data_IF_269099352299
#
_entry.id   IF_269099352299
#
_cell.length_a   1.000
_cell.length_b   1.000
_cell.length_c   1.000
_cell.angle_alpha   90.00
_cell.angle_beta   90.00
_cell.angle_gamma   90.00
#
_symmetry.space_group_name_H-M   'P 1'
#
loop_
_entity.id
_entity.type
_entity.pdbx_description
1 polymer ?
#
# COMPACT_ATOMS: atom_id res chain seq x y z
N UNK A 1 -30.48 0.68 -9.31
CA UNK A 1 -29.65 -0.08 -8.01
C UNK A 1 -29.02 0.74 -7.46
N UNK A 2 -29.59 1.08 -5.84
CA UNK A 2 -28.68 1.54 -4.78
C UNK A 2 -28.20 0.79 -3.56
N UNK A 3 -26.49 0.61 -3.73
CA UNK A 3 -26.65 -0.05 -2.26
C UNK A 3 -26.25 0.80 -1.49
N UNK A 4 -26.76 0.62 0.22
CA UNK A 4 -26.70 1.37 1.33
C UNK A 4 -25.45 0.85 1.93
N UNK A 5 -24.76 1.91 2.50
CA UNK A 5 -23.23 1.30 3.12
C UNK A 5 -22.56 0.40 2.32
N UNK A 6 -22.57 0.84 1.41
CA UNK A 6 -21.24 -0.07 0.30
C UNK A 6 -19.84 0.83 0.60
N UNK A 7 -20.03 1.87 1.26
CA UNK A 7 -18.56 2.25 1.29
C UNK A 7 -18.38 3.18 2.47
N UNK A 8 -17.14 2.47 3.18
CA UNK A 8 -17.02 3.25 4.59
C UNK A 8 -15.74 4.30 4.37
N UNK A 9 -15.40 5.43 5.24
CA UNK A 9 -14.77 5.93 5.60
C UNK A 9 -14.14 6.33 6.56
N UNK A 10 -13.21 6.43 6.96
CA UNK A 10 -12.42 6.37 8.66
C UNK A 10 -11.56 6.89 9.02
N UNK A 11 -10.61 7.45 9.76
CA UNK A 11 -9.46 7.07 10.28
C UNK A 11 -9.15 6.24 11.31
N UNK A 12 -7.68 5.82 10.99
CA UNK A 12 -7.16 4.47 11.74
C UNK A 12 -5.93 4.46 12.65
N UNK A 13 -5.62 4.42 13.50
CA UNK A 13 -4.52 4.17 14.20
C UNK A 13 -3.81 2.91 13.70
N UNK A 14 -2.77 2.94 13.32
CA UNK A 14 -1.88 2.05 13.00
C UNK A 14 -1.01 1.24 13.57
N UNK A 15 -1.32 1.54 15.16
CA UNK A 15 -0.51 1.09 16.56
C UNK A 15 1.08 0.85 16.40
N UNK A 16 1.34 1.92 15.33
CA UNK A 16 2.93 2.10 15.44
C UNK A 16 3.50 4.05 14.88
N UNK A 17 4.11 4.48 15.70
CA UNK A 17 4.84 5.88 15.10
C UNK A 17 4.87 5.77 13.58
N UNK A 18 4.70 6.79 13.22
CA UNK A 18 4.69 7.65 11.77
C UNK A 18 6.58 7.77 11.25
N UNK A 19 6.64 8.57 12.56
CA UNK A 19 8.20 9.11 12.80
C UNK A 19 8.51 8.86 14.11
N UNK A 20 9.67 8.69 15.05
CA UNK A 20 10.22 8.99 16.11
C UNK A 20 11.47 9.32 16.08
N UNK A 21 12.24 9.93 16.89
CA UNK A 21 13.37 9.52 17.27
C UNK A 21 13.46 9.59 18.74
N UNK A 22 14.75 9.25 19.84
CA UNK A 22 14.84 9.60 21.20
C UNK A 22 16.88 10.03 21.01
N UNK A 23 16.72 11.17 21.38
CA UNK A 23 18.18 11.36 21.60
C UNK A 23 18.76 11.60 22.97
N UNK A 24 19.76 10.71 23.30
CA UNK A 24 20.16 10.76 24.87
C UNK A 24 21.79 10.93 24.80
N UNK A 25 22.60 11.19 23.70
CA UNK A 25 24.04 11.57 23.45
C UNK A 25 24.61 12.61 23.34
N UNK A 26 23.99 13.40 22.66
CA UNK A 26 24.23 15.34 23.08
C UNK A 26 23.36 16.26 23.55
N UNK A 27 21.66 15.91 23.56
CA UNK A 27 20.77 15.98 23.57
C UNK A 27 19.96 14.83 24.96
N UNK A 28 18.71 14.90 25.27
CA UNK A 28 17.85 14.51 26.32
C UNK A 28 16.87 15.38 25.70
N UNK A 29 16.46 14.50 24.56
CA UNK A 29 14.71 14.95 23.89
C UNK A 29 14.05 13.85 23.30
N UNK A 30 13.01 13.84 22.45
CA UNK A 30 12.35 12.88 22.15
C UNK A 30 11.29 13.65 21.30
N UNK A 31 11.50 13.30 19.85
CA UNK A 31 10.45 13.93 18.94
C UNK A 31 9.78 12.13 18.38
N UNK A 32 8.46 12.97 17.81
CA UNK A 32 7.30 11.74 17.32
C UNK A 32 6.04 11.91 17.33
N UNK A 33 5.11 11.23 16.29
CA UNK A 33 4.39 11.32 15.77
C UNK A 33 3.70 9.74 15.57
N UNK A 34 2.40 9.66 15.88
CA UNK A 34 1.79 8.53 16.06
C UNK A 34 1.22 8.24 14.88
N UNK A 35 1.00 7.15 14.13
CA UNK A 35 0.48 6.80 12.72
C UNK A 35 -0.69 6.66 12.29
N UNK A 36 -1.80 7.88 11.91
CA UNK A 36 -3.26 7.96 11.36
C UNK A 36 -3.06 7.97 10.38
N UNK A 37 -3.94 7.07 9.70
CA UNK A 37 -4.27 6.84 8.26
C UNK A 37 -5.92 7.70 7.99
N UNK A 38 -6.19 7.64 6.67
CA UNK A 38 -7.71 7.87 6.50
C UNK A 38 -7.53 6.86 5.67
N UNK A 39 -9.02 5.78 5.72
CA UNK A 39 -9.14 4.69 5.15
C UNK A 39 -10.56 4.54 4.57
N UNK A 40 -10.21 4.59 3.11
CA UNK A 40 -11.72 4.32 1.89
C UNK A 40 -11.60 2.87 1.78
N UNK A 41 -13.14 2.34 2.64
CA UNK A 41 -12.90 0.73 2.00
C UNK A 41 -14.51 0.82 1.29
N UNK A 42 -14.21 -0.31 0.40
CA UNK A 42 -15.21 -0.83 -0.41
C UNK A 42 -15.24 -2.27 -0.26
N UNK A 43 -16.05 -3.40 -0.72
CA UNK A 43 -15.88 -5.02 -0.21
C UNK A 43 -17.11 -5.60 -1.67
N UNK A 44 -16.40 -6.00 -2.18
CA UNK A 44 -17.29 -6.63 -3.54
C UNK A 44 -17.12 -8.44 -2.66
N UNK A 45 -18.78 -8.62 -2.78
CA UNK A 45 -18.72 -10.21 -2.70
C UNK A 45 -19.47 -10.47 -4.33
N UNK A 46 -18.63 -11.54 -4.64
CA UNK A 46 -18.86 -12.14 -5.74
C UNK A 46 -18.82 -13.74 -5.99
N UNK A 47 -20.29 -13.79 -6.00
CA UNK A 47 -19.82 -15.86 -5.79
C UNK A 47 -20.03 -16.04 -4.74
N UNK A 48 -18.74 -17.10 -4.23
CA UNK A 48 -18.16 -17.23 -2.89
C UNK A 48 -17.21 -16.57 -2.20
N UNK A 49 -16.68 -15.18 -2.87
CA UNK A 49 -15.77 -14.60 -2.36
C UNK A 49 -16.15 -13.28 -2.24
N UNK A 50 -15.30 -12.66 -1.42
CA UNK A 50 -15.20 -11.74 -0.68
C UNK A 50 -13.98 -11.01 -0.83
N UNK A 51 -14.15 -9.57 -1.62
CA UNK A 51 -12.73 -8.34 -2.28
C UNK A 51 -13.02 -7.60 -1.23
N UNK A 52 -12.19 -7.13 -0.10
CA UNK A 52 -11.51 -5.77 0.15
C UNK A 52 -11.10 -5.17 -0.09
N UNK A 53 -11.69 -3.92 -0.38
CA UNK A 53 -10.27 -2.86 -1.28
C UNK A 53 -10.37 -1.62 -0.51
N UNK A 54 -8.78 -1.53 0.09
CA UNK A 54 -8.42 -0.20 0.99
C UNK A 54 -7.65 0.66 0.02
N UNK A 55 -7.97 2.10 0.12
CA UNK A 55 -7.40 3.15 -0.49
C UNK A 55 -7.18 4.05 0.82
N UNK A 56 -5.67 3.85 1.21
CA UNK A 56 -5.16 4.27 2.51
C UNK A 56 -4.85 5.70 2.06
N UNK A 57 -4.95 6.49 2.74
CA UNK A 57 -4.15 8.00 2.70
C UNK A 57 -3.25 8.27 3.74
N UNK A 58 -1.99 8.31 3.65
CA UNK A 58 -1.21 8.68 4.90
C UNK A 58 -0.49 10.24 5.15
N UNK A 59 -0.03 10.43 6.49
CA UNK A 59 -0.11 12.09 6.76
C UNK A 59 1.43 12.46 5.83
N UNK A 60 2.21 11.24 5.84
CA UNK A 60 3.36 11.40 4.82
C UNK A 60 3.31 11.82 3.57
N UNK A 61 1.70 11.77 2.99
CA UNK A 61 1.68 11.88 1.28
C UNK A 61 1.97 10.76 0.95
N UNK A 62 2.15 9.56 1.61
CA UNK A 62 2.00 8.37 0.73
C UNK A 62 0.66 7.83 0.74
N UNK A 63 0.43 7.30 -0.43
CA UNK A 63 -1.12 6.45 -0.91
C UNK A 63 -1.23 5.03 -1.37
N UNK A 64 -1.64 4.40 -0.48
CA UNK A 64 -1.80 2.81 -1.01
C UNK A 64 -3.02 2.50 -0.95
N UNK A 65 -2.85 1.47 -2.25
CA UNK A 65 -4.04 0.58 -2.60
C UNK A 65 -3.72 -0.91 -2.55
N UNK A 66 -4.64 -1.87 -1.47
CA UNK A 66 -4.59 -2.87 -1.07
C UNK A 66 -6.03 -3.63 -1.46
N UNK A 67 -5.59 -4.99 -1.92
CA UNK A 67 -6.51 -5.75 -1.98
C UNK A 67 -6.58 -7.10 -1.07
N UNK A 68 -7.17 -7.35 -0.01
CA UNK A 68 -7.67 -8.82 0.14
C UNK A 68 -8.58 -10.14 0.03
N UNK A 69 -8.36 -10.70 0.21
CA UNK A 69 -9.36 -12.11 -0.44
C UNK A 69 -9.89 -12.76 1.11
N UNK A 70 -11.44 -12.97 1.17
CA UNK A 70 -11.97 -13.74 2.12
C UNK A 70 -13.07 -14.46 1.18
N UNK A 71 -14.15 -15.04 2.13
CA UNK A 71 -15.23 -15.48 1.86
C UNK A 71 -14.58 -17.16 1.91
N UNK A 72 -15.71 -18.04 0.99
CA UNK A 72 -15.65 -19.30 0.78
C UNK A 72 -14.69 -19.75 -0.27
N UNK A 73 -13.83 -20.93 0.25
CA UNK A 73 -13.11 -21.00 -1.35
C UNK A 73 -13.94 -21.88 -2.31
N UNK A 74 -13.75 -22.15 -3.39
CA UNK A 74 -14.82 -23.27 -4.84
C UNK A 74 -13.84 -24.25 -4.61
N UNK A 75 -14.71 -25.51 -4.20
CA UNK A 75 -14.45 -26.61 -4.24
C UNK A 75 -14.61 -27.99 -5.14
N UNK A 76 -14.24 -28.97 -5.48
CA UNK A 76 -14.96 -30.01 -6.50
C UNK A 76 -14.38 -31.43 -6.11
N UNK A 77 -15.42 -32.62 -5.86
CA UNK A 77 -15.84 -33.52 -5.53
C UNK A 77 -13.81 -33.99 -5.52
N UNK A 78 -13.85 -34.99 -4.61
CA UNK A 78 -12.75 -35.66 -4.33
C UNK A 78 -12.55 -37.15 -4.96
N UNK A 79 -11.75 -37.01 -6.62
CA UNK A 79 -11.83 -38.11 -7.43
C UNK A 79 -10.30 -38.88 -6.73
N UNK A 80 -10.22 -39.77 -6.61
CA UNK A 80 -8.52 -40.85 -6.58
C UNK A 80 -7.43 -40.48 -7.55
N UNK A 81 -7.78 -40.10 -8.64
CA UNK A 81 -7.40 -39.66 -10.14
C UNK A 81 -6.41 -38.08 -9.80
N UNK A 82 -6.65 -37.57 -8.54
CA UNK A 82 -6.49 -36.06 -8.69
C UNK A 82 -6.15 -35.43 -7.36
N UNK A 83 -5.57 -36.62 -6.83
CA UNK A 83 -4.71 -36.65 -5.33
C UNK A 83 -3.74 -35.30 -5.33
N UNK A 84 -3.23 -35.24 -6.76
CA UNK A 84 -1.42 -34.76 -6.80
C UNK A 84 -1.79 -33.09 -6.74
N UNK A 85 -2.95 -32.78 -7.07
CA UNK A 85 -3.30 -31.57 -7.55
C UNK A 85 -3.62 -30.73 -6.43
N UNK A 86 -3.92 -31.14 -5.59
CA UNK A 86 -4.97 -30.38 -4.48
C UNK A 86 -4.97 -30.72 -2.90
N UNK A 87 -5.02 -30.22 -2.03
CA UNK A 87 -5.21 -30.37 -0.57
C UNK A 87 -6.23 -30.88 -0.43
N UNK A 88 -6.26 -32.09 0.93
CA UNK A 88 -7.54 -32.60 0.53
C UNK A 88 -8.08 -31.83 2.40
N UNK A 89 -8.78 -31.60 2.63
CA UNK A 89 -9.55 -30.82 4.23
C UNK A 89 -10.98 -31.54 4.28
N UNK A 90 -11.45 -31.80 3.65
CA UNK A 90 -12.65 -33.05 4.14
C UNK A 90 -12.60 -34.27 3.44
N UNK A 91 -14.17 -35.32 3.70
CA UNK A 91 -13.63 -37.00 3.47
C UNK A 91 -14.09 -36.73 1.49
N UNK A 92 -14.44 -35.81 1.27
CA UNK A 92 -15.11 -35.82 0.04
C UNK A 92 -14.77 -34.84 -1.09
N UNK A 93 -14.14 -33.88 -0.43
CA UNK A 93 -13.30 -32.58 -1.69
C UNK A 93 -11.63 -31.99 -1.74
N UNK A 94 -11.83 -31.70 -2.56
CA UNK A 94 -10.63 -31.05 -3.47
C UNK A 94 -10.87 -29.44 -3.72
N UNK A 95 -9.96 -28.74 -3.59
CA UNK A 95 -9.72 -26.97 -3.98
C UNK A 95 -9.33 -26.70 -5.40
N UNK A 96 -9.54 -26.29 -5.83
CA UNK A 96 -8.73 -25.50 -6.68
C UNK A 96 -7.96 -23.92 -6.92
N UNK A 97 -6.74 -24.41 -7.55
CA UNK A 97 -5.92 -23.18 -7.25
C UNK A 97 -6.77 -21.83 -8.28
N UNK A 98 -6.15 -20.53 -8.07
CA UNK A 98 -6.80 -19.69 -8.59
C UNK A 98 -6.00 -18.03 -8.74
N UNK A 99 -5.62 -17.26 -9.51
CA UNK A 99 -5.01 -15.82 -9.30
C UNK A 99 -5.94 -14.83 -10.12
N UNK A 100 -5.36 -13.61 -9.45
CA UNK A 100 -5.30 -12.20 -10.03
C UNK A 100 -5.64 -10.91 -10.13
N UNK A 101 -5.74 -10.00 -9.41
CA UNK A 101 -6.12 -8.59 -9.44
C UNK A 101 -5.60 -7.56 -10.35
N UNK A 102 -6.17 -6.70 -11.14
CA UNK A 102 -5.18 -5.26 -11.20
C UNK A 102 -6.21 -4.16 -10.98
N UNK A 103 -5.00 -3.05 -10.56
CA UNK A 103 -5.18 -1.98 -10.06
C UNK A 103 -4.47 -0.74 -11.36
N UNK A 104 -5.37 0.18 -11.63
CA UNK A 104 -4.86 1.28 -12.44
C UNK A 104 -4.41 2.34 -11.68
N UNK A 105 -3.40 2.93 -11.67
CA UNK A 105 -3.10 3.97 -11.16
C UNK A 105 -2.62 5.38 -11.77
N UNK A 106 -3.33 6.36 -12.65
CA UNK A 106 -2.98 7.21 -12.79
C UNK A 106 -2.71 8.39 -12.17
N UNK A 107 -1.40 9.10 -12.67
CA UNK A 107 -0.52 10.03 -11.80
C UNK A 107 -1.27 11.76 -12.36
N UNK A 108 -2.44 11.88 -11.20
CA UNK A 108 -3.22 13.50 -11.79
C UNK A 108 -2.09 14.57 -11.58
N UNK A 109 -0.68 14.21 -11.87
CA UNK A 109 0.21 15.54 -12.00
C UNK A 109 0.61 16.55 -13.13
N UNK A 110 -0.43 17.95 -12.61
CA UNK A 110 -0.45 19.20 -13.34
C UNK A 110 0.17 19.05 -15.10
N UNK A 111 -0.30 18.53 -15.65
CA UNK A 111 0.16 18.65 -17.27
C UNK A 111 1.34 18.76 -17.42
N UNK A 112 1.74 18.22 -17.07
CA UNK A 112 3.72 18.39 -16.73
C UNK A 112 4.36 16.94 -17.01
N UNK A 113 5.13 17.00 -18.19
CA UNK A 113 6.17 16.42 -18.90
C UNK A 113 6.52 15.26 -17.79
N UNK A 114 5.82 13.80 -18.06
CA UNK A 114 5.80 12.69 -16.91
C UNK A 114 6.89 12.03 -17.66
N UNK A 115 7.84 11.17 -16.61
CA UNK A 115 8.48 9.99 -17.35
C UNK A 115 8.52 8.86 -16.18
N UNK A 116 9.02 7.64 -16.84
CA UNK A 116 9.38 6.72 -15.71
C UNK A 116 10.72 6.38 -15.63
N UNK A 117 11.11 6.22 -14.39
CA UNK A 117 12.75 6.39 -14.05
C UNK A 117 12.76 4.83 -13.18
N UNK A 118 14.03 4.41 -13.16
CA UNK A 118 14.53 2.87 -12.67
C UNK A 118 15.42 3.57 -11.60
N UNK A 119 15.96 3.10 -10.59
CA UNK A 119 16.83 3.10 -9.80
C UNK A 119 17.60 1.99 -8.92
N UNK A 120 18.49 1.80 -8.88
CA UNK A 120 19.35 0.65 -8.14
C UNK A 120 20.74 0.96 -7.56
N UNK A 121 20.88 -0.20 -7.41
CA UNK A 121 22.64 -0.09 -6.49
C UNK A 121 23.18 -1.50 -7.14
N UNK A 122 24.56 -0.49 -7.79
CA UNK A 122 25.94 -1.40 -7.69
C UNK A 122 26.84 -1.43 -7.19
N UNK A 123 28.08 -2.01 -6.74
CA UNK A 123 29.18 -2.22 -5.92
C UNK A 123 30.27 -1.75 -6.77
N UNK A 124 30.55 -0.70 -7.11
CA UNK A 124 32.25 -0.20 -7.74
C UNK A 124 33.27 -0.32 -7.03
N UNK A 125 34.56 -1.12 -7.61
CA UNK A 125 35.64 -0.91 -7.11
C UNK A 125 36.43 0.31 -7.18
N UNK A 126 36.34 1.35 -5.69
CA UNK A 126 37.03 2.33 -6.27
C UNK A 126 38.51 2.61 -5.14
N UNK A 127 39.27 3.29 -5.47
CA UNK A 127 40.84 3.49 -4.53
C UNK A 127 40.25 4.88 -3.41
N UNK A 128 40.54 4.39 -2.16
CA UNK A 128 40.23 5.16 -1.20
C UNK A 128 40.84 6.76 -1.60
N UNK A 129 40.37 8.27 -1.22
CA UNK A 129 41.39 9.18 -1.79
C UNK A 129 42.81 9.65 -0.85
N UNK A 130 41.81 9.10 0.72
CA UNK A 130 42.83 9.59 1.82
C UNK A 130 44.35 7.83 1.59
N UNK A 131 43.73 7.19 0.94
CA UNK A 131 44.57 5.57 0.69
C UNK A 131 45.12 5.56 -0.62
N UNK A 132 46.06 5.48 -1.61
CA UNK A 132 45.71 5.57 -2.75
C UNK A 132 45.67 4.00 -3.03
N UNK A 133 46.73 3.49 -2.01
CA UNK A 133 47.05 1.41 -2.48
C UNK A 133 46.02 0.56 -1.80
N UNK A 134 44.81 1.58 -0.86
CA UNK A 134 43.52 0.70 -0.49
C UNK A 134 42.35 0.77 -1.50
N UNK A 135 41.53 0.20 -1.72
CA UNK A 135 40.44 -0.31 -2.73
C UNK A 135 38.95 -0.44 -1.66
N UNK A 136 38.11 0.43 -1.66
CA UNK A 136 36.82 -0.31 -1.41
C UNK A 136 35.92 -0.61 -2.47
N UNK A 137 34.74 -1.32 -2.33
CA UNK A 137 33.48 -1.82 -2.88
C UNK A 137 32.43 -0.83 -2.33
N UNK A 138 32.22 0.80 -3.16
CA UNK A 138 31.60 1.93 -2.45
C UNK A 138 30.21 1.34 -3.26
N UNK A 139 28.94 1.35 -2.86
CA UNK A 139 27.81 1.64 -3.68
C UNK A 139 27.76 2.93 -4.20
N UNK A 140 27.50 2.80 -5.56
CA UNK A 140 26.40 3.85 -6.57
C UNK A 140 25.21 3.46 -7.16
N UNK A 141 24.94 5.03 -6.70
CA UNK A 141 23.37 4.54 -7.20
C UNK A 141 23.24 4.77 -9.26
N UNK A 142 22.58 4.02 -9.47
CA UNK A 142 22.16 3.73 -10.70
C UNK A 142 20.93 4.25 -11.32
N UNK A 143 20.90 4.64 -12.17
CA UNK A 143 19.51 5.78 -12.83
C UNK A 143 19.48 5.17 -13.95
N UNK A 144 18.03 5.20 -14.44
CA UNK A 144 17.77 5.14 -16.23
C UNK A 144 16.02 5.30 -16.04
N UNK A 145 16.30 6.36 -17.32
CA UNK A 145 15.33 6.48 -18.02
C UNK A 145 14.68 5.67 -18.86
N UNK A 146 13.21 5.51 -18.66
CA UNK A 146 12.68 4.58 -19.63
C UNK A 146 11.80 5.37 -20.78
N UNK A 147 12.10 4.91 -21.77
CA UNK A 147 11.92 5.57 -23.18
C UNK A 147 10.61 5.14 -23.86
N UNK A 148 9.85 3.74 -24.04
CA UNK A 148 9.14 2.86 -24.54
C UNK A 148 8.55 2.28 -23.40
N UNK A 149 6.99 2.07 -23.93
CA UNK A 149 6.25 0.93 -23.07
C UNK A 149 7.11 -0.21 -22.81
N UNK A 150 7.49 -0.72 -23.64
CA UNK A 150 8.42 -2.14 -23.33
C UNK A 150 9.61 -2.09 -22.65
N UNK A 151 9.88 -0.92 -22.43
CA UNK A 151 11.45 -0.96 -21.41
C UNK A 151 10.08 -0.69 -20.12
N UNK A 152 9.28 -0.06 -19.93
CA UNK A 152 8.60 -0.17 -19.11
C UNK A 152 8.00 -1.32 -18.47
N UNK A 153 7.62 -2.23 -19.26
CA UNK A 153 6.47 -3.52 -18.87
C UNK A 153 8.03 -4.37 -18.26
N UNK A 154 6.75 -4.45 -16.73
CA UNK A 154 7.85 -5.21 -15.95
C UNK A 154 7.20 -6.43 -15.96
N UNK A 155 7.61 -7.32 -16.79
CA UNK A 155 6.51 -8.86 -17.01
C UNK A 155 6.98 -9.68 -16.02
N UNK A 156 6.06 -10.83 -15.36
CA UNK A 156 6.38 -11.81 -14.68
C UNK A 156 7.75 -12.50 -14.69
N UNK A 157 8.59 -12.73 -13.40
CA UNK A 157 9.80 -13.19 -13.65
C UNK A 157 11.00 -12.54 -13.80
N UNK A 158 10.59 -11.24 -14.54
CA UNK A 158 11.61 -10.64 -14.49
C UNK A 158 12.37 -9.67 -13.13
N UNK A 159 13.75 -9.67 -13.19
CA UNK A 159 14.36 -8.48 -12.24
C UNK A 159 13.57 -7.36 -12.43
N UNK A 160 12.75 -7.18 -11.93
CA UNK A 160 12.28 -5.71 -11.23
C UNK A 160 13.16 -5.02 -10.50
N UNK A 161 13.39 -3.69 -10.83
CA UNK A 161 14.18 -2.35 -10.32
C UNK A 161 13.75 -2.65 -8.68
N UNK A 162 14.82 -1.80 -7.76
CA UNK A 162 14.25 -1.77 -6.31
C UNK A 162 13.24 -0.56 -6.13
N UNK A 163 13.44 0.56 -7.19
CA UNK A 163 12.85 1.56 -6.96
C UNK A 163 12.53 2.27 -8.52
N UNK A 164 10.91 1.90 -8.62
CA UNK A 164 10.65 2.36 -9.75
C UNK A 164 9.81 3.56 -9.74
N UNK A 165 9.78 4.95 -10.73
CA UNK A 165 9.16 6.26 -10.33
C UNK A 165 8.29 6.32 -11.41
N UNK A 166 7.20 7.37 -10.96
CA UNK A 166 7.12 8.23 -12.32
C UNK A 166 7.52 9.84 -11.50
N UNK A 167 8.12 10.18 -12.62
CA UNK A 167 9.12 11.45 -12.31
C UNK A 167 8.62 12.44 -13.42
N UNK A 168 8.67 13.54 -12.72
CA UNK A 168 8.04 15.24 -13.17
C UNK A 168 9.56 15.81 -13.77
N UNK A 169 9.32 16.59 -15.10
CA UNK A 169 10.29 17.56 -14.95
C UNK A 169 10.83 19.06 -13.88
N UNK A 170 9.79 18.98 -13.15
CA UNK A 170 10.10 19.58 -12.05
C UNK A 170 11.07 19.44 -10.97
N UNK A 171 11.82 20.40 -9.84
CA UNK A 171 12.71 19.65 -9.28
C UNK A 171 12.02 20.60 -7.76
N UNK A 172 12.54 19.72 -6.67
CA UNK A 172 12.31 19.95 -5.29
C UNK A 172 13.02 21.49 -5.42
N UNK A 173 14.03 21.77 -4.23
CA UNK A 173 14.70 22.91 -3.71
C UNK A 173 15.83 22.34 -3.37
N UNK A 174 16.47 21.24 -3.61
CA UNK A 174 17.42 20.68 -3.62
C UNK A 174 18.21 20.17 -5.12
N UNK A 175 17.14 20.29 -6.16
CA UNK A 175 17.42 20.32 -7.54
C UNK A 175 17.31 18.53 -7.82
N UNK A 176 16.19 18.01 -6.93
CA UNK A 176 16.31 16.88 -7.61
C UNK A 176 14.75 16.43 -7.93
N UNK A 177 14.76 15.95 -9.37
CA UNK A 177 13.09 15.95 -9.96
C UNK A 177 12.33 15.37 -8.95
N UNK A 178 11.04 15.94 -8.78
CA UNK A 178 9.70 15.33 -8.17
C UNK A 178 9.61 14.11 -8.45
N UNK A 179 9.08 13.28 -8.15
CA UNK A 179 8.85 11.66 -8.23
C UNK A 179 7.67 11.10 -7.31
N UNK A 180 6.94 10.00 -7.13
CA UNK A 180 6.61 9.45 -6.77
C UNK A 180 7.15 7.58 -7.23
N UNK A 181 7.44 7.11 -5.87
CA UNK A 181 7.96 5.59 -5.83
C UNK A 181 7.06 5.04 -6.09
N UNK A 182 6.68 3.92 -6.89
CA UNK A 182 5.75 2.27 -7.35
C UNK A 182 6.15 1.39 -6.44
N UNK A 183 5.58 0.89 -5.28
CA UNK A 183 6.26 -0.10 -4.50
C UNK A 183 5.14 -1.53 -4.61
N UNK A 184 5.64 -2.18 -5.54
CA UNK A 184 4.22 -3.32 -5.44
C UNK A 184 4.89 -4.40 -4.29
N UNK A 185 3.67 -4.92 -3.99
CA UNK A 185 3.42 -5.90 -2.73
C UNK A 185 2.34 -7.27 -3.52
N UNK A 186 2.73 -8.20 -3.80
CA UNK A 186 1.86 -9.13 -4.46
C UNK A 186 3.17 -10.28 -4.36
N UNK A 187 2.27 -11.68 -4.56
CA UNK A 187 3.54 -12.83 -5.15
C UNK A 187 2.79 -13.36 -5.52
N UNK A 188 2.40 -13.15 -7.01
CA UNK A 188 1.76 -13.46 -8.30
C UNK A 188 2.02 -14.83 -9.20
N UNK A 189 0.58 -15.99 -9.18
CA UNK A 189 1.04 -17.04 -9.68
C UNK A 189 1.92 -16.52 -11.18
N UNK A 190 1.88 -17.63 -12.43
CA UNK A 190 2.48 -17.54 -13.34
C UNK A 190 1.94 -17.37 -14.55
N UNK A 191 0.46 -17.23 -13.90
CA UNK A 191 -0.89 -16.85 -15.25
C UNK A 191 -1.03 -15.38 -15.14
N UNK A 192 -0.02 -14.55 -15.38
CA UNK A 192 -0.16 -12.99 -15.48
C UNK A 192 -0.67 -12.52 -16.94
N UNK A 193 -1.73 -11.32 -16.77
CA UNK A 193 -1.87 -11.37 -18.24
C UNK A 193 -1.26 -10.64 -19.00
N UNK A 194 -0.52 -11.26 -20.20
CA UNK A 194 0.70 -10.16 -20.50
C UNK A 194 -0.27 -9.12 -21.61
N UNK A 195 -0.07 -7.86 -21.31
CA UNK A 195 0.07 -6.95 -21.82
C UNK A 195 1.23 -7.47 -23.12
N UNK A 196 0.25 -6.78 -24.13
CA UNK A 196 1.18 -6.15 -25.45
C UNK A 196 1.63 -5.14 -25.48
N UNK A 197 2.62 -4.86 -25.09
CA UNK A 197 3.44 -3.26 -24.90
C UNK A 197 3.97 -3.07 -26.49
N UNK A 198 3.65 -1.28 -26.86
CA UNK A 198 4.25 -1.13 -28.49
C UNK A 198 5.29 -0.41 -27.79
N UNK A 199 5.98 -0.69 -29.25
CA UNK A 199 7.37 0.79 -29.07
C UNK A 199 6.86 2.00 -29.45
N UNK A 200 5.98 2.29 -28.79
CA UNK A 200 5.71 3.59 -28.65
C UNK A 200 6.69 4.31 -27.52
N UNK A 201 6.83 5.68 -27.44
CA UNK A 201 7.74 6.43 -26.46
C UNK A 201 6.79 7.45 -25.34
N UNK A 202 7.09 6.84 -24.60
CA UNK A 202 6.54 7.19 -23.04
C UNK A 202 7.21 8.59 -22.18
N UNK A 203 8.19 9.41 -23.34
CA UNK A 203 8.78 10.50 -22.80
C UNK A 203 7.89 11.95 -22.79
N UNK A 204 7.94 12.37 -21.53
CA UNK A 204 7.12 13.56 -21.49
C UNK A 204 5.72 13.66 -21.87
N UNK A 205 5.04 12.41 -21.41
CA UNK A 205 3.57 12.24 -21.94
C UNK A 205 2.97 12.23 -20.64
N UNK A 206 1.53 12.27 -20.71
CA UNK A 206 1.01 11.67 -19.83
C UNK A 206 0.59 10.43 -19.38
N UNK A 207 1.17 10.16 -18.36
CA UNK A 207 1.59 8.30 -18.16
C UNK A 207 0.53 7.96 -16.70
N UNK A 208 0.28 6.75 -17.52
CA UNK A 208 -0.66 5.62 -16.14
C UNK A 208 0.24 4.48 -16.68
N UNK A 209 -0.11 3.96 -14.85
CA UNK A 209 0.80 2.98 -14.48
C UNK A 209 -0.16 1.69 -14.07
N UNK A 210 0.09 0.68 -15.03
CA UNK A 210 -1.09 -0.37 -14.65
C UNK A 210 -0.05 -1.53 -13.94
N UNK A 211 -0.53 -1.78 -12.85
CA UNK A 211 -0.26 -2.69 -11.65
C UNK A 211 -0.93 -3.61 -11.43
N UNK A 212 -0.22 -5.07 -11.70
CA UNK A 212 -0.94 -6.08 -11.21
C UNK A 212 -0.26 -6.64 -10.16
N UNK A 213 -1.62 -6.71 -8.90
CA UNK A 213 -1.26 -7.31 -7.79
C UNK A 213 -1.86 -9.02 -7.69
N UNK A 214 -1.22 -10.04 -6.84
CA UNK A 214 -2.43 -11.01 -6.84
C UNK A 214 -1.42 -11.90 -5.72
N UNK A 215 -1.79 -12.94 -5.50
CA UNK A 215 -1.05 -14.28 -5.18
C UNK A 215 -1.77 -15.52 -5.74
N UNK A 216 -0.79 -16.78 -5.36
CA UNK A 216 -1.17 -17.90 -5.54
C UNK A 216 -1.82 -18.25 -4.14
N UNK A 217 -3.21 -19.03 -4.59
CA UNK A 217 -4.02 -19.26 -2.99
C UNK A 217 -3.52 -21.00 -3.55
N UNK A 218 -2.98 -21.79 -2.58
CA UNK A 218 -3.50 -23.15 -2.30
C UNK A 218 -4.08 -23.35 -1.39
N UNK A 219 -5.40 -23.74 -1.37
CA UNK A 219 -5.95 -23.74 -0.01
C UNK A 219 -5.84 -25.06 0.91
N UNK A 220 -6.46 -24.59 2.69
CA UNK A 220 -5.61 -25.74 3.26
C UNK A 220 -6.71 -25.85 4.40
N UNK A 221 -6.16 -26.42 5.59
CA UNK A 221 -7.66 -26.99 6.82
C UNK A 221 -7.96 -25.25 7.17
N UNK A 222 -7.10 -24.40 7.66
CA UNK A 222 -7.17 -23.41 7.97
C UNK A 222 -8.31 -22.08 7.21
N UNK A 223 -8.57 -22.22 5.67
CA UNK A 223 -9.93 -21.91 5.12
C UNK A 223 -10.75 -22.00 5.28
N UNK A 224 -11.13 -23.23 6.50
CA UNK A 224 -12.40 -23.71 6.91
C UNK A 224 -13.09 -22.83 7.63
N UNK A 225 -14.01 -22.26 7.98
CA UNK A 225 -14.76 -22.04 7.23
C UNK A 225 -14.41 -21.19 6.13
N UNK A 226 -13.71 -19.93 6.08
CA UNK A 226 -13.52 -18.97 5.41
C UNK A 226 -11.94 -18.77 5.20
N UNK A 227 -11.61 -18.47 3.80
CA UNK A 227 -10.06 -17.79 3.96
C UNK A 227 -10.10 -16.22 4.72
N UNK A 228 -8.87 -16.67 5.20
CA UNK A 228 -8.37 -15.34 5.87
C UNK A 228 -7.82 -14.17 5.22
N UNK A 229 -7.66 -13.15 6.11
CA UNK A 229 -7.24 -11.35 5.26
C UNK A 229 -5.85 -11.71 5.78
N UNK A 230 -5.28 -12.50 6.98
CA UNK A 230 -3.99 -11.87 6.91
C UNK A 230 -3.10 -12.94 6.32
N UNK A 231 -2.10 -12.08 5.47
CA UNK A 231 -1.15 -12.68 4.63
C UNK A 231 -1.78 -12.74 3.05
N UNK A 232 -2.53 -12.43 3.09
CA UNK A 232 -3.65 -12.53 1.56
C UNK A 232 -4.42 -11.22 1.10
N UNK A 233 -2.54 -10.72 1.36
CA UNK A 233 -3.13 -9.48 0.95
C UNK A 233 -2.21 -8.54 -0.19
N UNK A 234 -2.48 -7.84 -0.94
CA UNK A 234 -1.97 -7.52 -2.49
C UNK A 234 -1.95 -5.85 -2.42
N UNK A 235 -1.04 -5.35 -3.41
CA UNK A 235 -1.29 -3.90 -3.23
C UNK A 235 0.04 -3.16 -3.87
N UNK A 236 -0.36 -1.99 -3.78
CA UNK A 236 0.65 -0.94 -4.36
C UNK A 236 0.31 0.20 -3.39
N UNK A 237 1.51 0.86 -2.87
CA UNK A 237 2.18 1.69 -2.80
C UNK A 237 2.90 2.65 -3.24
N UNK A 238 1.95 4.27 -3.70
CA UNK A 238 3.04 5.46 -3.78
C UNK A 238 3.15 5.84 -3.09
N UNK A 239 4.84 6.42 -3.01
CA UNK A 239 5.37 6.83 -1.80
C UNK A 239 6.08 8.42 -2.41
N UNK A 240 5.88 9.11 -2.13
CA UNK A 240 6.82 10.61 -1.77
C UNK A 240 8.21 10.55 -2.26
N UNK A 241 8.61 10.73 -3.54
CA UNK A 241 10.02 10.54 -3.53
C UNK A 241 10.86 11.92 -4.19
N UNK A 242 12.00 12.51 -3.31
CA UNK A 242 12.25 14.37 -3.58
C UNK A 242 10.60 15.07 -4.27
N UNK A 243 9.60 14.22 -3.42
CA UNK A 243 8.60 15.35 -4.57
C UNK A 243 8.45 16.53 -3.44
N UNK A 244 8.52 16.18 -2.42
CA UNK A 244 8.45 17.59 -1.16
C UNK A 244 9.81 17.90 -1.18
N UNK A 245 9.72 19.16 -0.38
CA UNK A 245 11.10 19.43 0.06
C UNK A 245 11.58 18.81 1.15
N UNK A 246 10.70 18.49 2.87
CA UNK A 246 11.36 17.69 3.72
C UNK A 246 9.28 16.27 3.76
N UNK A 247 10.16 15.96 4.39
CA UNK A 247 8.65 15.61 4.90
C UNK A 247 7.52 16.44 5.53
N UNK A 248 5.97 16.28 4.40
CA UNK A 248 5.08 16.77 5.00
C UNK A 248 4.29 16.69 6.51
N UNK A 249 4.90 15.31 7.41
CA UNK A 249 4.61 15.25 8.14
C UNK A 249 5.30 15.93 9.20
N UNK A 250 6.24 16.47 9.23
CA UNK A 250 6.56 17.65 10.10
C UNK A 250 6.02 18.89 10.35
N UNK A 251 4.63 19.55 9.93
CA UNK A 251 3.80 20.18 10.61
C UNK A 251 2.18 19.54 11.11
N UNK A 252 2.46 18.57 11.10
CA UNK A 252 1.27 17.42 11.69
C UNK A 252 1.11 17.84 13.07
N UNK A 253 -0.30 18.66 13.69
CA UNK A 253 -0.21 19.18 14.72
C UNK A 253 -0.55 17.79 15.82
N UNK A 254 -0.40 16.31 15.34
CA UNK A 254 -0.66 15.18 16.28
C UNK A 254 1.26 14.77 16.65
N UNK A 255 1.80 15.53 15.87
CA UNK A 255 3.33 15.23 16.59
C UNK A 255 3.91 16.05 18.12
N UNK A 256 4.20 15.24 18.44
CA UNK A 256 5.21 15.53 19.99
C UNK A 256 6.40 15.60 20.20
N UNK A 257 6.80 16.74 20.69
CA UNK A 257 8.15 17.18 21.11
C UNK A 257 8.35 17.14 22.53
N UNK A 258 9.68 17.02 22.88
CA UNK A 258 9.38 16.74 24.25
C UNK A 258 10.96 17.11 24.83
N UNK A 259 11.32 18.03 25.65
CA UNK A 259 12.18 17.95 26.59
C UNK A 259 12.58 17.86 28.00
N UNK A 260 13.65 18.16 28.52
CA UNK A 260 13.23 17.38 29.71
C UNK A 260 12.71 18.33 30.63
N UNK A 261 11.85 18.53 31.53
CA UNK A 261 10.83 19.16 31.99
C UNK A 261 9.24 19.68 31.47
N UNK A 262 9.17 19.50 30.28
CA UNK A 262 8.29 19.70 29.46
C UNK A 262 7.29 18.85 29.35
N UNK A 263 7.44 17.28 30.07
CA UNK A 263 6.57 16.13 29.86
C UNK A 263 5.26 16.43 30.40
N UNK A 264 4.78 17.16 31.28
CA UNK A 264 3.25 17.78 32.22
C UNK A 264 2.61 18.41 31.26
N UNK A 265 3.34 19.84 30.01
CA UNK A 265 2.63 20.77 28.99
C UNK A 265 1.10 20.04 28.65
N UNK A 266 0.51 20.33 28.30
CA UNK A 266 -0.72 20.14 27.34
C UNK A 266 -0.28 20.77 26.16
N UNK A 267 0.55 21.45 26.14
CA UNK A 267 0.94 22.85 24.57
C UNK A 267 1.82 21.90 23.97
N UNK A 268 3.16 21.29 25.04
CA UNK A 268 4.30 20.14 23.83
C UNK A 268 3.87 19.04 24.25
N UNK A 269 2.71 18.42 24.90
CA UNK A 269 2.45 17.09 24.71
C UNK A 269 1.11 16.83 25.36
N UNK A 270 0.33 16.46 24.48
CA UNK A 270 -1.20 16.58 24.35
C UNK A 270 -1.33 15.31 24.86
N UNK A 271 -0.43 14.44 25.19
CA UNK A 271 -0.71 13.15 26.22
C UNK A 271 -1.09 13.43 27.60
N UNK A 272 -0.30 14.19 28.23
CA UNK A 272 -0.33 14.76 29.36
C UNK A 272 -1.85 14.89 29.77
N UNK A 273 -2.48 15.90 28.81
CA UNK A 273 -3.68 16.21 28.96
C UNK A 273 -5.12 15.58 28.25
N UNK A 274 -4.86 13.95 28.02
CA UNK A 274 -6.03 13.11 27.65
C UNK A 274 -6.72 12.71 28.63
N UNK A 275 -6.24 12.47 29.70
CA UNK A 275 -7.23 12.73 31.09
C UNK A 275 -8.02 13.01 31.12
N UNK A 276 -7.47 14.44 31.32
CA UNK A 276 -8.89 15.37 31.35
C UNK A 276 -9.91 15.92 30.75
N UNK A 277 -9.56 15.39 28.99
CA UNK A 277 -10.15 15.37 27.54
C UNK A 277 -10.78 14.21 27.13
N UNK A 278 -11.16 13.15 28.03
CA UNK A 278 -11.23 12.01 27.97
C UNK A 278 -12.68 12.17 27.49
N UNK A 279 -13.39 12.14 26.66
CA UNK A 279 -14.92 11.55 26.60
C UNK A 279 -15.75 10.46 25.45
N UNK A 280 -16.39 9.64 25.83
CA UNK A 280 -16.72 8.54 25.48
C UNK A 280 -17.75 8.81 24.30
N UNK A 281 -17.80 8.28 22.80
CA UNK A 281 -19.04 8.89 21.97
C UNK A 281 -19.99 7.62 22.63
N UNK A 282 -21.69 8.25 22.71
CA UNK A 282 -22.37 7.09 22.41
C UNK A 282 -22.39 6.56 21.40
N UNK A 283 -22.26 5.62 21.39
CA UNK A 283 -22.21 4.49 20.09
C UNK A 283 -24.18 4.34 19.77
N UNK A 284 -24.05 4.58 18.35
CA UNK A 284 -25.55 4.19 17.88
C UNK A 284 -25.94 3.04 18.02
N UNK A 285 -27.23 2.82 17.70
CA UNK A 285 -27.54 1.14 17.83
C UNK A 285 -27.24 0.49 16.04
N UNK A 286 -26.28 -0.77 16.26
CA UNK A 286 -25.82 -1.47 15.04
C UNK A 286 -26.88 -1.66 14.23
N UNK A 287 -26.75 -1.06 12.53
CA UNK A 287 -27.87 -1.18 11.67
C UNK A 287 -27.18 -2.34 10.33
N UNK A 288 -27.91 -2.58 10.01
CA UNK A 288 -28.05 -3.81 9.12
C UNK A 288 -28.84 -3.21 7.21
N UNK A 289 -28.55 -2.99 6.33
CA UNK A 289 -29.36 -2.19 5.20
C UNK A 289 -30.23 -1.04 5.90
N UNK A 290 -31.39 -1.51 6.02
CA UNK A 290 -32.23 0.34 5.84
C UNK A 290 -33.01 -0.18 7.47
N UNK A 291 -32.78 0.79 7.84
CA UNK A 291 -33.34 1.24 9.55
C UNK A 291 -34.89 0.69 9.40
N UNK A 292 -35.83 0.25 10.36
CA UNK A 292 -37.18 -0.09 10.19
C UNK A 292 -38.07 0.56 9.68
N UNK A 293 -37.50 2.02 10.25
CA UNK A 293 -37.75 2.83 10.05
C UNK A 293 -38.09 3.86 8.92
N UNK A 294 -37.27 3.29 8.36
CA UNK A 294 -37.26 3.71 6.50
C UNK A 294 -38.21 2.47 5.27
N UNK A 295 -38.90 1.76 6.29
CA UNK A 295 -39.43 1.03 5.51
C UNK A 295 -40.67 1.43 4.68
N UNK A 296 -41.11 1.29 3.84
CA UNK A 296 -42.80 1.85 3.53
C UNK A 296 -43.44 1.34 4.66
N UNK A 297 -44.29 1.87 5.63
CA UNK A 297 -45.23 1.28 6.08
C UNK A 297 -46.57 0.68 4.89
N UNK A 298 -46.28 0.00 4.73
CA UNK A 298 -47.76 -0.36 4.15
C UNK A 298 -48.87 -0.57 5.05
N UNK A 299 -49.68 0.44 5.19
CA UNK A 299 -50.79 0.57 5.71
C UNK A 299 -51.69 -0.51 5.71
N UNK A 300 -51.87 -1.30 6.73
CA UNK A 300 -53.69 -2.45 6.34
C UNK A 300 -54.77 -1.46 6.07
N UNK A 301 -55.05 -1.74 4.77
CA UNK A 301 -56.51 -1.11 3.99
C UNK A 301 -56.92 -2.73 3.68
#
# INVERSE_FOLDING_TARGET
MRFRNSICIFELYLGQPLRRHFADFFHNSYGGMANTALVFRTITAIGNYDYMWDFIFYQNGAVEAKVHATGYITSSFLVKAVSNTATRWHQTCLETTHSLYQLQSGSGCSRSEEHFQTKDMEFKNVSLPWMKQHYAMVPHLVEKTLHTEQEAALLHGTKTPRYLHISSNQTNRWGHKRSYRLQVTALPGTTSLRASPREVHVLGQDLVAWVTAGFLHIPHAEDIPNTVTVGNGGGVLLRPHNYFNEDPSIESPDSVYLEPGSESSCESNRMACVSEESCGAALEAFTYGVRPEDLPQFGDD
#
